data_IF_725702528620
#
_entry.id   IF_725702528620
#
_cell.length_a   1.000
_cell.length_b   1.000
_cell.length_c   1.000
_cell.angle_alpha   90.00
_cell.angle_beta   90.00
_cell.angle_gamma   90.00
#
_symmetry.space_group_name_H-M   'P 1'
#
loop_
_entity.id
_entity.type
_entity.pdbx_description
1 polymer ?
#
# COMPACT_ATOMS: atom_id res chain seq x y z
N UNK A 1 -22.82 -13.70 4.62
CA UNK A 1 -22.01 -12.32 4.26
C UNK A 1 -21.17 -12.17 2.73
N UNK A 2 -22.09 -11.08 2.34
CA UNK A 2 -21.65 -10.70 0.45
C UNK A 2 -20.43 -9.92 0.67
N UNK A 3 -20.05 -10.82 0.10
CA UNK A 3 -18.58 -10.51 -0.40
C UNK A 3 -18.39 -8.85 -0.64
N UNK A 4 -17.55 -8.19 -0.12
CA UNK A 4 -17.35 -6.79 -0.80
C UNK A 4 -16.99 -6.82 -2.09
N UNK A 5 -17.29 -6.27 -3.13
CA UNK A 5 -17.21 -6.44 -4.09
C UNK A 5 -15.83 -5.09 -4.83
N UNK A 6 -15.85 -4.54 -4.21
CA UNK A 6 -14.96 -3.34 -4.43
C UNK A 6 -13.30 -4.19 -4.17
N UNK A 7 -12.62 -3.39 -5.54
CA UNK A 7 -11.38 -3.40 -5.14
C UNK A 7 -10.43 -3.08 -3.77
N UNK A 8 -9.52 -3.94 -3.25
CA UNK A 8 -8.70 -3.74 -2.39
C UNK A 8 -7.46 -2.96 -2.43
N UNK A 9 -7.13 -1.57 -2.33
CA UNK A 9 -5.53 -1.00 -2.44
C UNK A 9 -5.43 -0.70 -1.03
N UNK A 10 -3.77 -1.06 -1.40
CA UNK A 10 -2.90 -0.21 0.20
C UNK A 10 -1.99 0.44 -1.09
N UNK A 11 -2.40 1.90 -0.08
CA UNK A 11 -1.63 3.00 -0.90
C UNK A 11 -0.44 3.01 0.25
N UNK A 12 0.96 2.61 0.15
CA UNK A 12 1.85 2.94 0.88
C UNK A 12 2.92 3.62 0.55
N UNK A 13 3.70 4.26 1.34
CA UNK A 13 4.56 5.58 1.00
C UNK A 13 5.82 5.59 2.32
N UNK A 14 6.56 5.61 1.51
CA UNK A 14 8.33 6.05 2.80
C UNK A 14 7.90 7.09 3.58
N UNK A 15 7.04 8.14 3.59
CA UNK A 15 5.97 9.23 4.15
C UNK A 15 7.79 10.37 4.44
N UNK A 16 8.26 10.46 3.47
CA UNK A 16 9.40 11.64 3.85
C UNK A 16 8.94 12.87 2.54
N UNK A 17 7.63 12.78 1.86
CA UNK A 17 7.19 13.90 1.00
C UNK A 17 6.86 15.30 2.08
N UNK A 18 7.10 16.54 1.10
CA UNK A 18 6.80 17.61 1.80
C UNK A 18 5.52 17.59 2.48
N UNK A 19 5.44 17.73 4.32
CA UNK A 19 3.62 17.78 4.42
C UNK A 19 3.02 19.49 4.54
N UNK A 20 4.00 20.12 4.35
CA UNK A 20 3.19 21.69 3.42
C UNK A 20 2.08 21.33 2.12
N UNK A 21 2.64 20.35 1.53
CA UNK A 21 1.93 20.11 0.44
C UNK A 21 0.93 18.42 0.21
N UNK A 22 1.46 17.60 1.06
CA UNK A 22 0.99 16.42 1.55
C UNK A 22 0.85 16.19 3.45
N UNK A 23 -0.04 17.01 3.69
CA UNK A 23 -0.07 16.87 5.21
C UNK A 23 -0.63 15.53 5.92
N UNK A 24 -1.13 14.65 4.89
CA UNK A 24 -1.57 13.30 5.60
C UNK A 24 -0.58 11.90 4.86
N UNK A 25 -0.12 12.63 4.11
CA UNK A 25 1.14 11.95 3.31
C UNK A 25 0.55 11.48 1.40
N UNK A 26 1.68 11.16 0.60
CA UNK A 26 1.03 11.08 -0.88
C UNK A 26 0.03 9.60 -0.63
N UNK A 27 0.04 8.89 0.27
CA UNK A 27 -0.76 7.75 0.68
C UNK A 27 -1.95 8.42 0.98
N UNK A 28 -1.90 8.67 2.10
CA UNK A 28 -3.28 9.87 2.68
C UNK A 28 -3.98 10.29 1.40
N UNK A 29 -3.72 11.17 0.31
CA UNK A 29 -4.04 12.19 -0.68
C UNK A 29 -5.01 10.89 -1.68
N UNK A 30 -4.02 9.76 -1.63
CA UNK A 30 -4.53 8.70 -2.76
C UNK A 30 -5.35 8.01 -2.15
N UNK A 31 -5.35 7.62 -0.97
CA UNK A 31 -6.97 6.92 -0.17
C UNK A 31 -7.18 7.58 -0.54
N UNK A 32 -7.57 8.79 0.15
CA UNK A 32 -8.81 9.91 0.16
C UNK A 32 -9.80 9.81 -1.17
N UNK A 33 -8.32 9.85 -2.52
CA UNK A 33 -9.49 10.14 -3.25
C UNK A 33 -9.80 8.81 -4.23
N UNK A 34 -9.28 7.27 -3.72
CA UNK A 34 -9.62 6.74 -4.06
C UNK A 34 -11.09 5.83 -3.62
N UNK A 35 -11.01 6.23 -2.27
CA UNK A 35 -12.30 6.28 -1.21
C UNK A 35 -13.33 6.90 -1.67
N UNK A 36 -13.15 7.72 -2.63
CA UNK A 36 -14.40 8.79 -3.45
C UNK A 36 -14.80 8.04 -4.82
N UNK A 37 -14.37 6.55 -5.29
CA UNK A 37 -14.78 6.15 -6.52
C UNK A 37 -15.33 5.13 -5.89
N UNK A 38 -16.12 4.50 -6.89
CA UNK A 38 -17.57 3.63 -6.84
C UNK A 38 -16.55 2.26 -7.13
N UNK A 39 -16.17 1.31 -6.23
CA UNK A 39 -15.77 -0.02 -6.01
C UNK A 39 -14.27 0.16 -6.30
N UNK A 40 -13.72 0.37 -5.46
CA UNK A 40 -12.68 1.16 -4.29
C UNK A 40 -12.54 1.33 -2.90
N UNK A 41 -12.15 -0.05 -2.48
CA UNK A 41 -11.90 0.36 -1.03
C UNK A 41 -10.11 0.48 -0.87
N UNK A 42 -9.94 1.72 -0.30
CA UNK A 42 -8.49 2.08 -0.19
C UNK A 42 -7.89 2.51 1.13
N UNK A 43 -7.29 1.73 1.94
CA UNK A 43 -6.04 2.04 2.79
C UNK A 43 -4.98 1.99 2.58
N UNK A 44 -4.44 2.72 4.29
CA UNK A 44 -2.86 3.42 3.78
C UNK A 44 -2.18 2.69 4.73
N UNK A 45 -0.46 2.29 4.36
CA UNK A 45 0.31 2.08 4.95
C UNK A 45 1.54 2.41 4.56
N UNK A 46 2.57 2.50 5.66
CA UNK A 46 4.23 2.63 5.52
C UNK A 46 5.28 2.26 5.95
N UNK A 47 6.53 2.70 5.62
CA UNK A 47 7.67 2.27 6.08
C UNK A 47 7.89 2.22 7.48
N UNK A 48 7.50 2.67 8.60
CA UNK A 48 7.18 2.62 10.09
C UNK A 48 6.04 1.66 10.53
N UNK A 49 5.34 1.52 9.86
CA UNK A 49 4.00 0.44 10.29
C UNK A 49 4.65 -0.82 10.96
N UNK A 50 4.61 -1.90 11.22
CA UNK A 50 4.64 -3.06 11.88
C UNK A 50 4.88 -3.62 10.10
N UNK A 51 5.78 -4.98 10.11
CA UNK A 51 6.16 -5.09 9.05
C UNK A 51 6.30 -4.33 7.87
N UNK A 52 6.95 -3.60 8.55
CA UNK A 52 6.80 -2.24 6.97
C UNK A 52 5.84 -1.79 6.29
N UNK A 53 4.57 -1.96 7.00
CA UNK A 53 2.83 -1.73 6.21
C UNK A 53 2.89 -2.83 5.28
N UNK A 54 3.65 -4.00 5.13
CA UNK A 54 3.36 -5.20 4.23
C UNK A 54 3.62 -6.55 4.98
N UNK A 55 2.72 -6.88 5.99
CA UNK A 55 2.48 -7.92 6.11
C UNK A 55 1.85 -9.33 5.29
N UNK A 56 2.03 -10.56 5.91
CA UNK A 56 1.06 -11.23 5.18
C UNK A 56 -0.25 -11.27 5.21
N UNK A 57 -1.10 -11.02 5.84
CA UNK A 57 -2.19 -10.25 6.16
C UNK A 57 -2.80 -9.22 5.29
N UNK A 58 -1.70 -8.19 5.44
CA UNK A 58 -2.21 -7.08 4.35
C UNK A 58 -2.30 -7.53 3.09
N UNK A 59 -1.13 -7.95 2.48
CA UNK A 59 -1.29 -8.42 1.11
C UNK A 59 -1.91 -9.32 0.96
N UNK A 60 -2.64 -10.34 1.88
CA UNK A 60 -3.40 -11.64 1.33
C UNK A 60 -4.90 -10.25 1.31
N UNK A 61 -5.14 -9.78 2.14
CA UNK A 61 -6.21 -8.73 2.15
C UNK A 61 -6.09 -7.50 0.95
N UNK A 62 -5.50 -7.38 -0.01
CA UNK A 62 -5.17 -6.28 -0.87
C UNK A 62 -5.11 -6.87 -1.90
N UNK A 63 -6.25 -6.07 -3.47
CA UNK A 63 -5.82 -6.34 -4.69
C UNK A 63 -4.52 -5.66 -5.30
N UNK A 64 -4.33 -4.69 -5.11
CA UNK A 64 -3.40 -4.03 -5.68
C UNK A 64 -3.04 -3.00 -4.34
N UNK A 65 -1.11 -3.38 -4.53
CA UNK A 65 -0.35 -2.42 -3.45
C UNK A 65 0.19 -1.61 -4.36
N UNK A 66 -0.12 -0.12 -4.07
CA UNK A 66 0.36 1.23 -4.71
C UNK A 66 1.25 1.88 -4.31
N UNK A 67 2.97 1.74 -4.40
CA UNK A 67 3.81 1.75 -3.65
C UNK A 67 4.86 3.06 -3.97
N UNK A 68 4.77 4.02 -3.04
CA UNK A 68 5.29 5.38 -3.16
C UNK A 68 7.23 5.56 -2.35
N UNK A 69 8.48 5.19 -3.01
CA UNK A 69 9.17 5.42 -2.43
C UNK A 69 10.27 6.65 -3.43
N UNK A 70 11.37 7.00 -2.56
CA UNK A 70 12.47 7.68 -2.60
C UNK A 70 13.28 8.00 -2.61
N UNK A 71 13.47 8.42 -0.67
CA UNK A 71 15.38 7.89 -0.21
C UNK A 71 15.32 7.21 0.62
N UNK A 72 14.18 6.37 1.27
CA UNK A 72 14.45 4.91 1.93
C UNK A 72 14.86 4.03 1.11
N UNK A 73 14.37 3.60 0.35
CA UNK A 73 14.60 2.65 -0.57
C UNK A 73 15.48 1.25 0.86
N UNK A 74 16.78 1.61 1.06
CA UNK A 74 17.53 1.01 2.04
C UNK A 74 16.98 0.75 2.90
N UNK A 75 16.33 0.87 3.70
CA UNK A 75 15.56 0.55 4.09
C UNK A 75 14.65 -0.21 4.78
N UNK A 76 14.30 -0.92 3.72
CA UNK A 76 13.26 -1.77 3.24
C UNK A 76 13.92 -3.08 3.41
N UNK A 77 13.46 -3.63 4.56
CA UNK A 77 13.92 -5.05 4.78
C UNK A 77 13.72 -6.27 3.69
N UNK A 78 14.56 -7.15 3.21
CA UNK A 78 14.46 -7.98 1.98
C UNK A 78 13.71 -8.87 2.56
N UNK A 79 13.06 -9.19 3.10
CA UNK A 79 11.86 -10.25 3.49
C UNK A 79 10.77 -9.33 2.99
N UNK A 80 10.32 -8.38 3.57
CA UNK A 80 9.44 -7.51 3.05
C UNK A 80 9.31 -7.35 1.52
N UNK A 81 10.00 -7.30 0.60
CA UNK A 81 10.45 -7.41 -0.59
C UNK A 81 10.02 -8.64 -1.03
N UNK A 82 10.88 -9.59 -0.67
CA UNK A 82 10.69 -10.97 -1.17
C UNK A 82 9.11 -11.58 -0.83
N UNK A 83 8.28 -10.82 0.46
CA UNK A 83 6.81 -11.18 0.43
C UNK A 83 6.04 -10.43 -0.55
N UNK A 84 6.51 -9.25 -0.98
CA UNK A 84 5.69 -8.23 -2.22
C UNK A 84 5.71 -9.11 -3.18
N UNK A 85 7.14 -9.55 -3.62
CA UNK A 85 7.27 -10.32 -5.02
C UNK A 85 6.75 -11.96 -5.11
N UNK A 86 6.29 -12.83 -4.50
CA UNK A 86 5.50 -13.46 -4.04
C UNK A 86 4.15 -13.44 -4.04
N UNK A 87 3.33 -12.16 -3.70
CA UNK A 87 2.10 -12.06 -4.10
C UNK A 87 1.93 -11.18 -5.08
N UNK A 88 3.17 -10.81 -5.88
CA UNK A 88 2.94 -9.96 -7.11
C UNK A 88 2.67 -11.58 -8.41
N UNK A 89 3.71 -12.44 -8.13
CA UNK A 89 4.02 -13.57 -8.71
C UNK A 89 3.21 -14.31 -8.96
N UNK A 90 2.81 -14.75 -7.41
CA UNK A 90 1.77 -16.30 -6.81
C UNK A 90 0.26 -15.91 -6.53
N UNK A 91 -0.22 -15.13 -5.95
CA UNK A 91 -0.99 -14.63 -5.97
C UNK A 91 -1.97 -13.68 -6.67
N UNK A 92 -0.96 -12.98 -7.55
CA UNK A 92 -1.54 -11.88 -8.91
C UNK A 92 -2.50 -10.45 -8.35
N UNK A 93 -1.51 -10.13 -7.16
CA UNK A 93 -1.51 -8.88 -6.51
C UNK A 93 -1.09 -8.10 -7.41
N UNK A 94 -2.13 -6.82 -8.09
CA UNK A 94 -1.17 -5.44 -8.62
C UNK A 94 -0.22 -4.88 -7.93
N UNK A 95 0.37 -4.33 -8.84
CA UNK A 95 1.39 -3.60 -8.65
C UNK A 95 1.89 -2.17 -9.14
N UNK A 96 1.42 -1.16 -8.71
CA UNK A 96 2.08 -0.02 -9.27
C UNK A 96 2.98 1.40 -8.29
#
# INVERSE_FOLDING_TARGET
MEKNNDIQVIAWSEFTEPQSVYPTGIHGCLAEHLNSCQGITASVSGIEDPDQGVSEEQLESADVLMWFGHIKHGDIEDISVERIVKHVKENGLGFL
#
